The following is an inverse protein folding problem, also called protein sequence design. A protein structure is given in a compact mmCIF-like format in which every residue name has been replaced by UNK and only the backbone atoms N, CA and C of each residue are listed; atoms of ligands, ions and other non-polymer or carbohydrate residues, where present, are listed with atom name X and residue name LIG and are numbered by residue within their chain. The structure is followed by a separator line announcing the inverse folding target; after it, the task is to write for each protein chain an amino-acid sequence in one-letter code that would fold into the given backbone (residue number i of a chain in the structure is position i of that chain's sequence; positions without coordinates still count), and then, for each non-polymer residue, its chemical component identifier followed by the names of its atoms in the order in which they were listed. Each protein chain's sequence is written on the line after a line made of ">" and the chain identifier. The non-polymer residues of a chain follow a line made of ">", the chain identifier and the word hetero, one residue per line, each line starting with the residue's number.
data_IF_239802304409
#
_entry.id   IF_239802304409
#
_cell.length_a   1.000
_cell.length_b   1.000
_cell.length_c   1.000
_cell.angle_alpha   90.00
_cell.angle_beta   90.00
_cell.angle_gamma   90.00
#
_symmetry.space_group_name_H-M   'P 1'
#
loop_
_entity.id
_entity.type
_entity.pdbx_description
1 polymer ?
#
# COMPACT_ATOMS: atom_id res chain seq x y z
N UNK A 1 -13.16 6.38 3.67
CA UNK A 1 -14.19 7.54 2.07
C UNK A 1 -12.72 7.90 1.43
N UNK A 2 -11.69 8.40 2.64
CA UNK A 2 -10.62 9.35 1.76
C UNK A 2 -9.85 8.67 1.01
N UNK A 3 -9.24 7.34 1.35
CA UNK A 3 -8.94 6.84 0.35
C UNK A 3 -9.54 5.88 -1.29
N UNK A 4 -10.64 5.86 -1.12
CA UNK A 4 -10.98 6.07 -2.34
C UNK A 4 -11.11 6.86 -3.28
N UNK A 5 -11.41 7.99 -2.71
CA UNK A 5 -11.84 8.95 -3.54
C UNK A 5 -10.08 9.43 -4.08
N UNK A 6 -9.28 9.52 -3.53
CA UNK A 6 -7.93 9.84 -3.93
C UNK A 6 -7.54 8.75 -4.46
N UNK A 7 -7.87 7.35 -4.67
CA UNK A 7 -7.67 6.58 -5.82
C UNK A 7 -8.35 6.67 -6.93
N UNK A 8 -9.74 7.34 -6.93
CA UNK A 8 -9.94 7.66 -7.77
C UNK A 8 -9.32 9.11 -8.46
N UNK A 9 -8.80 9.95 -8.04
CA UNK A 9 -8.71 10.75 -8.29
C UNK A 9 -6.96 10.65 -9.31
N UNK A 10 -6.75 10.14 -8.60
CA UNK A 10 -4.97 9.21 -9.30
C UNK A 10 -5.54 8.47 -10.65
N UNK A 11 -6.26 7.77 -10.03
CA UNK A 11 -6.78 7.59 -11.77
C UNK A 11 -7.88 8.35 -13.40
N UNK A 12 -7.86 9.37 -12.41
CA UNK A 12 -8.82 10.29 -13.52
C UNK A 12 -7.85 10.86 -14.02
N UNK A 13 -6.56 11.38 -13.37
CA UNK A 13 -5.54 12.04 -14.06
C UNK A 13 -4.87 11.53 -14.82
N UNK A 14 -5.12 10.35 -15.14
CA UNK A 14 -4.64 8.33 -16.11
C UNK A 14 -3.15 8.17 -14.98
N UNK A 15 -3.18 8.20 -13.72
CA UNK A 15 -1.85 7.59 -13.22
C UNK A 15 -2.66 5.99 -12.95
N UNK A 16 -1.72 5.12 -12.95
CA UNK A 16 -1.74 3.75 -12.42
C UNK A 16 -1.51 3.65 -11.12
N UNK A 17 -3.09 3.36 -10.39
CA UNK A 17 -3.32 3.03 -8.99
C UNK A 17 -3.64 2.01 -8.56
N UNK A 18 -3.30 1.67 -7.39
CA UNK A 18 -4.23 0.26 -6.80
C UNK A 18 -4.62 0.94 -5.23
N UNK A 19 -5.49 0.17 -4.58
CA UNK A 19 -6.08 0.07 -3.18
C UNK A 19 -5.07 -0.99 -2.77
N UNK A 20 -4.37 -0.65 -1.52
CA UNK A 20 -3.99 -1.59 -0.89
C UNK A 20 -4.81 -1.90 0.23
N UNK A 21 -5.82 -3.56 0.90
CA UNK A 21 -5.74 -3.59 1.82
C UNK A 21 -4.97 -3.95 2.74
N UNK A 22 -5.08 -3.82 3.99
CA UNK A 22 -4.28 -3.94 5.28
C UNK A 22 -5.48 -4.72 6.31
N UNK A 23 -5.87 -5.97 6.30
CA UNK A 23 -6.49 -7.23 7.25
C UNK A 23 -6.66 -6.04 8.67
N UNK A 24 -5.98 -5.49 9.08
CA UNK A 24 -6.12 -4.79 10.14
C UNK A 24 -6.53 -3.37 10.33
N UNK A 25 -7.50 -3.55 9.57
CA UNK A 25 -8.78 -2.20 10.04
C UNK A 25 -7.81 -0.81 9.33
N UNK A 26 -7.18 -1.02 7.49
CA UNK A 26 -6.60 0.29 7.15
C UNK A 26 -6.67 -0.20 5.79
N UNK A 27 -6.64 1.10 4.82
CA UNK A 27 -6.70 1.01 3.61
C UNK A 27 -5.69 2.44 2.90
N UNK A 28 -4.66 2.11 2.17
CA UNK A 28 -4.33 3.19 1.15
C UNK A 28 -4.12 3.13 -0.04
N UNK A 29 -3.90 3.99 -0.78
CA UNK A 29 -3.04 3.84 -2.40
C UNK A 29 -2.10 3.71 -2.47
N UNK A 30 -1.63 2.60 -3.70
CA UNK A 30 -0.35 2.64 -4.16
C UNK A 30 -0.23 3.15 -5.72
N UNK A 31 0.37 4.62 -5.69
CA UNK A 31 0.65 4.67 -7.26
C UNK A 31 1.68 4.21 -8.50
N UNK A 32 1.71 3.62 -9.65
CA UNK A 32 3.26 3.36 -10.18
C UNK A 32 3.92 4.73 -10.68
N UNK A 33 5.24 4.43 -10.22
CA UNK A 33 6.22 5.57 -10.81
C UNK A 33 6.48 5.21 -12.33
N UNK A 34 6.52 6.00 -13.59
CA UNK A 34 6.92 5.72 -14.40
C UNK A 34 8.18 5.97 -14.41
N UNK A 35 8.74 7.21 -13.60
CA UNK A 35 9.80 7.64 -13.61
C UNK A 35 11.04 6.70 -12.81
N UNK A 36 10.67 5.85 -11.58
CA UNK A 36 11.14 4.76 -10.88
C UNK A 36 10.99 3.69 -11.29
N UNK A 37 9.99 3.50 -11.83
CA UNK A 37 9.57 1.97 -12.59
C UNK A 37 9.21 0.74 -11.19
N UNK A 38 8.63 1.65 -10.24
CA UNK A 38 8.02 0.84 -8.73
C UNK A 38 6.67 1.37 -8.46
N UNK A 39 5.81 0.59 -7.88
CA UNK A 39 5.28 1.30 -7.12
C UNK A 39 5.26 2.33 -6.06
N UNK A 40 4.88 3.48 -5.94
CA UNK A 40 5.03 4.13 -4.39
C UNK A 40 4.17 4.03 -4.02
N UNK A 41 4.33 4.10 -2.78
CA UNK A 41 3.27 4.27 -1.03
C UNK A 41 2.76 5.33 -1.59
N UNK A 42 1.45 5.59 -0.88
CA UNK A 42 0.89 6.87 -0.57
C UNK A 42 -0.64 6.66 0.43
N UNK A 43 -0.35 7.69 1.25
CA UNK A 43 -1.70 7.60 2.40
C UNK A 43 -2.02 8.95 2.61
N UNK A 44 -2.91 9.45 1.84
CA UNK A 44 -3.64 10.78 1.96
C UNK A 44 -4.14 10.96 3.20
N UNK A 45 -4.37 10.49 3.94
CA UNK A 45 -4.68 10.83 5.06
C UNK A 45 -3.67 11.07 6.17
N UNK A 46 -2.56 10.61 5.99
CA UNK A 46 -1.49 11.03 7.00
C UNK A 46 -0.07 11.59 6.17
N UNK A 47 -0.52 12.38 4.57
CA UNK A 47 0.46 13.44 4.01
C UNK A 47 1.34 12.32 3.96
N UNK A 48 1.42 11.16 3.44
CA UNK A 48 2.36 9.87 3.36
C UNK A 48 2.82 10.02 1.97
N UNK A 49 3.76 10.28 1.30
CA UNK A 49 4.60 9.91 0.21
C UNK A 49 5.76 8.95 0.26
N UNK A 50 5.51 7.54 -0.04
CA UNK A 50 7.16 6.33 0.10
C UNK A 50 7.83 6.19 1.50
N UNK A 51 6.49 6.04 1.90
CA UNK A 51 6.84 6.15 3.46
C UNK A 51 6.36 4.64 4.09
N UNK A 52 6.09 3.68 3.34
CA UNK A 52 5.42 2.74 3.52
C UNK A 52 6.04 1.69 4.91
N UNK A 53 7.16 2.02 5.90
CA UNK A 53 7.09 1.23 7.60
C UNK A 53 6.39 2.12 8.16
N UNK A 54 5.72 3.78 7.89
CA UNK A 54 4.67 4.43 8.89
C UNK A 54 3.79 3.54 9.65
N UNK A 55 3.02 2.10 8.84
CA UNK A 55 2.73 1.70 9.83
C UNK A 55 2.98 0.67 10.54
N UNK A 56 3.95 -0.31 10.35
CA UNK A 56 4.79 -1.07 11.12
C UNK A 56 5.75 -0.73 12.35
N UNK A 57 6.31 0.50 12.20
CA UNK A 57 7.45 1.27 12.79
C UNK A 57 6.82 2.31 13.46
N UNK A 58 6.07 3.05 12.68
CA UNK A 58 5.36 4.60 13.21
C UNK A 58 4.41 3.94 14.00
N UNK A 59 3.72 3.62 13.92
CA UNK A 59 2.18 3.00 14.20
C UNK A 59 2.88 2.17 15.49
N UNK A 60 3.37 1.22 15.15
CA UNK A 60 3.77 -0.33 15.86
C UNK A 60 2.82 -1.28 15.46
N UNK A 61 1.98 -1.21 14.24
CA UNK A 61 1.27 -1.78 14.04
C UNK A 61 1.54 -3.43 13.30
N UNK A 62 0.87 -4.42 14.43
CA UNK A 62 0.88 -5.49 13.76
C UNK A 62 0.24 -6.37 12.88
N UNK A 63 1.00 -5.92 11.33
CA UNK A 63 0.54 -5.87 10.17
C UNK A 63 0.11 -7.70 9.87
N UNK A 64 -0.78 -8.21 9.07
CA UNK A 64 -0.80 -9.57 8.58
C UNK A 64 -1.05 -9.88 7.38
N UNK A 65 -1.41 -9.28 6.90
CA UNK A 65 -2.14 -9.26 5.45
C UNK A 65 -2.28 -7.84 4.97
N UNK A 66 -1.47 -7.24 3.58
CA UNK A 66 -1.91 -6.13 3.43
C UNK A 66 -1.74 -6.88 1.68
N UNK A 67 -3.38 -6.70 0.71
CA UNK A 67 -2.95 -7.58 -0.27
C UNK A 67 -3.64 -6.17 -1.20
N UNK A 68 -2.86 -6.14 -2.69
CA UNK A 68 -3.29 -4.46 -3.51
C UNK A 68 -3.93 -4.63 -4.76
N UNK A 69 -4.58 -4.41 -5.00
CA UNK A 69 -5.72 -4.43 -5.98
C UNK A 69 -5.61 -2.86 -6.99
N UNK A 70 -5.95 -3.27 -8.23
CA UNK A 70 -5.64 -2.83 -9.62
C UNK A 70 -6.65 -3.03 -10.38
N UNK A 71 -6.87 -1.95 -11.34
CA UNK A 71 -7.73 -2.71 -12.58
C UNK A 71 -7.44 -4.28 -13.52
N UNK A 72 -5.60 -4.16 -12.91
CA UNK A 72 -5.59 -5.36 -14.27
C UNK A 72 -4.22 -6.46 -13.37
N UNK A 73 -4.48 -6.46 -11.73
CA UNK A 73 -3.94 -7.40 -10.90
C UNK A 73 -4.49 -7.30 -9.64
N UNK A 74 -4.25 -8.06 -8.96
CA UNK A 74 -3.72 -8.29 -7.51
C UNK A 74 -2.50 -9.03 -7.24
N UNK A 75 -2.17 -8.37 -6.11
CA UNK A 75 -0.95 -9.02 -5.65
C UNK A 75 -0.59 -8.67 -3.70
N UNK A 76 0.07 -10.01 -3.12
CA UNK A 76 -0.06 -9.41 -2.05
C UNK A 76 2.05 -8.30 -1.47
N UNK A 77 1.25 -7.14 -0.99
CA UNK A 77 2.44 -6.46 -0.82
C UNK A 77 2.96 -6.10 0.21
N UNK A 78 2.42 -7.38 1.68
CA UNK A 78 3.04 -6.71 2.73
C UNK A 78 4.60 -7.10 2.81
N UNK A 79 5.11 -7.30 2.19
CA UNK A 79 6.70 -7.39 2.36
C UNK A 79 6.97 -5.62 2.26
N UNK A 80 6.57 -5.28 1.81
CA UNK A 80 6.73 -3.85 1.42
C UNK A 80 6.56 -2.98 3.25
N UNK A 81 5.73 -3.43 3.85
CA UNK A 81 5.12 -2.58 4.54
C UNK A 81 5.35 -3.30 6.12
N UNK A 82 6.84 -3.85 5.93
CA UNK A 82 7.51 -4.51 7.39
C UNK A 82 8.92 -4.58 7.22
N UNK A 83 9.33 -4.47 8.15
CA UNK A 83 10.96 -5.14 8.30
C UNK A 83 10.89 -6.51 9.01
N UNK A 84 9.94 -7.00 9.70
CA UNK A 84 9.60 -7.98 10.57
C UNK A 84 8.87 -9.18 9.51
N UNK A 85 9.52 -9.78 8.78
CA UNK A 85 8.80 -10.74 7.67
C UNK A 85 8.44 -12.16 8.92
N UNK A 86 9.28 -12.53 9.40
CA UNK A 86 9.22 -13.59 9.99
C UNK A 86 7.97 -13.44 10.95
N UNK A 87 8.00 -12.51 11.83
CA UNK A 87 6.91 -12.39 12.41
C UNK A 87 5.47 -12.05 12.06
N UNK A 88 5.22 -11.69 10.76
CA UNK A 88 4.15 -11.12 9.98
C UNK A 88 4.13 -12.96 10.19
N UNK A 89 4.65 -13.49 9.27
CA UNK A 89 4.50 -15.14 9.22
C UNK A 89 3.49 -15.79 10.39
N UNK A 90 4.10 -15.70 11.31
CA UNK A 90 3.21 -16.03 13.00
C UNK A 90 2.06 -15.18 13.03
N UNK A 91 1.77 -14.29 12.16
CA UNK A 91 0.10 -14.03 12.67
C UNK A 91 -0.87 -14.27 11.05
N UNK A 92 -0.03 -14.78 10.48
CA UNK A 92 -0.40 -15.16 8.91
C UNK A 92 -0.90 -16.49 8.65
N UNK A 93 -2.16 -16.65 9.57
CA UNK A 93 -3.05 -17.95 10.21
C UNK A 93 -4.41 -18.61 8.99
N UNK A 94 -4.69 -17.36 8.32
CA UNK A 94 -6.02 -17.74 7.99
C UNK A 94 -5.96 -18.42 6.77
N UNK A 95 -5.05 -18.30 5.91
CA UNK A 95 -4.62 -19.17 4.37
C UNK A 95 -3.21 -19.93 4.37
N UNK A 96 -3.24 -20.87 3.71
CA UNK A 96 -1.60 -21.27 3.29
C UNK A 96 -1.62 -20.51 2.32
N UNK A 97 0.19 -19.80 2.74
CA UNK A 97 0.79 -19.33 1.41
C UNK A 97 0.72 -19.66 0.10
N UNK A 98 1.07 -20.54 -0.25
CA UNK A 98 1.05 -21.05 -1.29
C UNK A 98 -0.34 -20.90 -2.15
N UNK A 99 -1.63 -21.15 -1.05
CA UNK A 99 -3.35 -20.84 -1.70
C UNK A 99 -3.39 -19.88 -2.22
N UNK A 100 -3.07 -18.70 -0.95
CA UNK A 100 -3.44 -17.06 -1.36
C UNK A 100 -2.60 -16.79 -2.52
N UNK A 101 -0.79 -17.34 -2.62
CA UNK A 101 -0.33 -16.89 -4.00
C UNK A 101 -1.13 -17.57 -5.86
N UNK A 102 -1.52 -18.56 -4.96
CA UNK A 102 -2.61 -19.49 -6.58
C UNK A 102 -3.71 -18.39 -6.48
N UNK A 103 -4.91 -18.25 -5.69
CA UNK A 103 -5.63 -17.63 -5.52
C UNK A 103 -5.55 -16.26 -6.50
N UNK A 104 -4.60 -15.35 -5.60
CA UNK A 104 -4.00 -13.85 -6.29
C UNK A 104 -3.79 -13.90 -7.43
N UNK A 105 -3.35 -15.15 -8.26
CA UNK A 105 -2.42 -15.50 -9.73
C UNK A 105 -3.81 -15.95 -10.24
N UNK A 106 -4.52 -16.36 -10.05
CA UNK A 106 -5.78 -16.65 -11.19
C UNK A 106 -6.73 -15.59 -11.40
N UNK A 107 -7.02 -14.63 -9.95
CA UNK A 107 -7.47 -13.73 -9.93
C UNK A 107 -6.69 -12.46 -11.31
N UNK A 108 -5.77 -12.60 -11.17
CA UNK A 108 -4.68 -11.81 -12.59
C UNK A 108 -5.05 -12.28 -13.26
N UNK A 109 -4.67 -13.71 -13.60
CA UNK A 109 -5.44 -14.12 -14.77
C UNK A 109 -6.40 -13.90 -15.58
N UNK A 110 -7.42 -13.92 -14.84
CA UNK A 110 -8.80 -13.37 -15.07
C UNK A 110 -8.77 -12.02 -15.16
N UNK A 111 -8.49 -11.42 -14.70
CA UNK A 111 -8.51 -9.50 -15.01
C UNK A 111 -7.74 -9.34 -16.01
N UNK A 112 -6.72 -10.50 -16.57
CA UNK A 112 -5.87 -9.95 -17.90
C UNK A 112 -6.31 -11.10 -19.25
N UNK A 113 -7.39 -11.25 -19.09
CA UNK A 113 -7.83 -12.37 -19.91
C UNK A 113 -7.90 -11.78 -21.23
N UNK A 114 -8.46 -11.00 -21.45
CA UNK A 114 -8.88 -9.83 -22.58
C UNK A 114 -8.06 -9.22 -23.27
N UNK A 115 -6.74 -9.25 -22.28
CA UNK A 115 -5.29 -8.26 -22.85
C UNK A 115 -4.61 -8.98 -23.95
N UNK A 116 -4.00 -7.90 -24.84
CA UNK A 116 -3.68 -8.67 -26.20
C UNK A 116 -2.24 -8.89 -25.47
N UNK A 117 -1.15 -10.09 -25.95
CA UNK A 117 0.02 -10.63 -25.61
C UNK A 117 1.05 -9.32 -25.34
N UNK A 118 1.31 -8.36 -25.95
CA UNK A 118 2.54 -7.28 -25.76
C UNK A 118 1.69 -6.91 -24.43
N UNK A 119 0.94 -6.34 -23.99
CA UNK A 119 0.45 -6.18 -22.58
C UNK A 119 0.36 -7.04 -21.47
N UNK A 120 -0.08 -7.99 -21.66
CA UNK A 120 0.17 -9.28 -20.74
C UNK A 120 2.14 -9.30 -20.29
N UNK A 121 2.73 -9.26 -21.52
CA UNK A 121 3.99 -9.16 -21.38
C UNK A 121 4.42 -8.37 -20.67
N UNK A 122 4.08 -7.07 -21.21
CA UNK A 122 4.51 -5.86 -20.10
C UNK A 122 4.32 -5.42 -18.86
N UNK A 123 3.04 -5.94 -17.95
CA UNK A 123 2.76 -6.35 -17.15
C UNK A 123 3.04 -7.48 -16.34
N UNK A 124 3.59 -8.60 -17.16
CA UNK A 124 4.13 -9.53 -16.10
C UNK A 124 5.55 -8.81 -15.90
N UNK A 125 6.34 -8.16 -16.57
CA UNK A 125 7.53 -7.67 -16.08
C UNK A 125 7.45 -6.87 -15.26
N UNK A 126 6.63 -6.14 -15.27
CA UNK A 126 6.67 -5.14 -13.70
C UNK A 126 6.51 -5.97 -12.53
N UNK A 127 5.63 -6.93 -12.75
CA UNK A 127 5.49 -7.81 -12.03
C UNK A 127 6.59 -8.59 -11.15
N UNK A 128 7.14 -9.32 -11.83
CA UNK A 128 8.54 -10.09 -11.49
C UNK A 128 9.30 -8.93 -10.79
N UNK A 129 9.62 -8.03 -11.65
CA UNK A 129 10.55 -6.91 -10.68
C UNK A 129 10.32 -5.99 -9.76
N UNK A 130 8.61 -6.10 -9.38
CA UNK A 130 8.17 -6.04 -8.18
C UNK A 130 7.98 -7.02 -7.38
N UNK A 131 7.72 -8.32 -7.64
CA UNK A 131 8.37 -9.76 -6.36
C UNK A 131 9.64 -9.63 -6.51
N UNK A 132 10.61 -9.37 -6.98
CA UNK A 132 12.16 -8.91 -6.79
C UNK A 132 12.49 -8.25 -5.95
N UNK A 133 11.93 -7.21 -5.78
CA UNK A 133 12.10 -5.66 -4.83
C UNK A 133 11.13 -6.16 -3.46
N UNK A 134 9.80 -6.97 -3.27
CA UNK A 134 9.51 -7.17 -2.43
C UNK A 134 10.52 -8.71 -1.56
N UNK A 135 10.94 -9.38 -2.21
CA UNK A 135 11.96 -10.01 -1.54
C UNK A 135 13.16 -9.86 -1.11
N UNK A 136 13.81 -8.73 -1.56
CA UNK A 136 14.87 -8.27 -1.39
C UNK A 136 14.46 -7.09 0.10
N UNK A 137 13.51 -6.82 0.17
CA UNK A 137 13.02 -6.08 1.25
C UNK A 137 12.48 -6.36 2.27
N UNK A 138 12.34 -7.81 2.29
CA UNK A 138 12.41 -8.94 3.12
C UNK A 138 13.52 -9.11 3.83
N UNK A 139 14.54 -9.13 3.42
CA UNK A 139 15.84 -9.09 3.79
C UNK A 139 16.56 -8.11 4.54
N UNK A 140 16.68 -6.87 4.08
CA UNK A 140 17.01 -5.76 4.15
C UNK A 140 16.71 -4.63 3.66
N UNK A 141 15.55 -3.58 4.78
CA UNK A 141 14.93 -2.46 4.63
C UNK A 141 15.50 -1.61 5.78
N UNK A 142 16.44 0.07 5.44
CA UNK A 142 16.25 0.65 6.03
C UNK A 142 14.89 2.14 6.35
N UNK A 143 14.87 1.83 7.63
CA UNK A 143 13.32 2.96 7.67
C UNK A 143 14.08 4.33 7.40
N UNK A 144 13.12 5.17 6.60
CA UNK A 144 13.40 7.06 6.61
C UNK A 144 12.69 7.58 7.82
N UNK A 145 13.18 8.67 8.32
CA UNK A 145 12.93 9.38 9.25
C UNK A 145 11.71 9.79 9.49
N UNK A 146 10.38 10.00 8.58
CA UNK A 146 9.22 10.34 8.01
C UNK A 146 8.54 8.74 8.33
N UNK A 147 9.46 7.88 8.23
CA UNK A 147 8.18 6.55 8.84
C UNK A 147 8.14 6.33 10.24
N UNK A 148 9.23 6.99 10.97
CA UNK A 148 9.12 7.18 12.68
C UNK A 148 7.71 7.70 13.18
N UNK A 149 7.09 8.51 12.57
CA UNK A 149 6.10 9.27 12.70
C UNK A 149 4.86 8.56 13.21
N UNK A 150 4.76 9.23 14.74
CA UNK A 150 3.64 8.33 14.97
C UNK A 150 2.18 8.70 14.41
N UNK A 151 0.89 8.18 14.20
CA UNK A 151 -0.22 8.06 13.78
C UNK A 151 -0.96 10.03 13.79
N UNK A 152 -1.29 10.44 12.97
CA UNK A 152 -2.01 11.76 13.19
C UNK A 152 -3.27 12.29 13.52
N UNK A 153 -4.00 10.91 14.12
CA UNK A 153 -5.01 11.79 13.90
C UNK A 153 -6.01 13.17 14.17
N UNK A 154 -6.62 13.72 12.80
CA UNK A 154 -6.78 15.45 12.93
C UNK A 154 -7.45 15.32 14.36
N UNK A 155 -6.36 16.22 14.66
CA UNK A 155 -6.89 16.89 15.95
C UNK A 155 -5.97 18.62 15.69
N UNK A 156 -6.10 19.21 14.65
CA UNK A 156 -5.94 20.61 14.65
C UNK A 156 -7.31 20.76 13.99
N UNK A 157 -8.17 21.61 15.47
CA UNK A 157 -8.80 23.24 15.26
C UNK A 157 -10.28 22.27 16.08
N UNK A 158 -9.67 22.83 17.42
CA UNK A 158 -10.56 23.40 18.96
C UNK A 158 -9.93 24.45 19.67
N UNK A 159 -8.79 24.83 19.11
CA UNK A 159 -7.99 25.95 20.16
C UNK A 159 -7.87 27.23 19.27
N UNK A 160 -8.03 27.87 18.47
CA UNK A 160 -8.35 28.46 17.29
C UNK A 160 -9.21 29.60 17.97
N UNK A 161 -10.15 29.06 17.68
CA UNK A 161 -11.76 29.42 17.85
C UNK A 161 -12.12 30.39 19.08
N UNK A 162 -11.35 29.80 20.32
CA UNK A 162 -11.90 30.24 21.38
C UNK A 162 -10.72 31.63 21.91
N UNK A 163 -10.08 32.14 21.13
CA UNK A 163 -9.26 33.18 21.41
C UNK A 163 -9.77 34.75 20.81
N UNK A 164 -11.09 34.38 19.58
CA UNK A 164 -11.75 35.69 19.26
C UNK A 164 -13.07 35.87 19.52
N UNK A 165 -13.72 35.29 20.94
CA UNK A 165 -15.00 35.45 21.72
C UNK A 165 -15.05 36.19 23.06
N UNK A 166 -13.78 36.54 23.44
CA UNK A 166 -13.64 37.89 24.17
C UNK A 166 -12.93 38.75 23.56
N UNK A 167 -13.50 39.97 24.16
CA UNK A 167 -13.26 41.47 23.41
C UNK A 167 -14.77 41.31 22.28
N UNK A 168 -15.42 41.77 22.95
CA UNK A 168 -17.02 42.61 22.90
C UNK A 168 -17.48 42.82 24.27
#
# INVERSE_FOLDING_TARGET
>A
MHHQCFTLCCRAVGAQARIVYDSTDHVWTEVYSEFEQRWIHCDSCEEAWDSPLLYSLGWNKKLSYCIAFSTVEALDVTKRYTQGWSDVLKRRNQVREIELALFLDDLTKERQRSFGLERKRELNERRVKELMELEGLSQKRMAKEDEWVGRQSGKQDKKVWEKHKVHN
#
